data_IF_450070607700
#
_entry.id   IF_450070607700
#
_cell.length_a   1.000
_cell.length_b   1.000
_cell.length_c   1.000
_cell.angle_alpha   90.00
_cell.angle_beta   90.00
_cell.angle_gamma   90.00
#
_symmetry.space_group_name_H-M   'P 1'
#
loop_
_entity.id
_entity.type
_entity.pdbx_description
1 polymer ?
#
# COMPACT_ATOMS: atom_id res chain seq x y z
N UNK A 1 3.67 7.34 -0.03
CA UNK A 1 3.15 7.31 1.73
C UNK A 1 4.26 6.00 2.15
N UNK A 2 3.81 6.29 3.31
CA UNK A 2 5.16 5.22 3.90
C UNK A 2 3.99 3.61 4.12
N UNK A 3 4.25 2.82 3.53
CA UNK A 3 3.27 1.69 3.95
C UNK A 3 2.67 1.35 5.32
N UNK A 4 3.13 1.71 6.22
CA UNK A 4 2.43 1.84 7.97
C UNK A 4 1.65 2.23 7.73
N UNK A 5 2.10 3.99 6.92
CA UNK A 5 0.07 4.65 7.27
C UNK A 5 -0.31 4.14 5.93
N UNK A 6 -0.24 3.76 5.00
CA UNK A 6 -1.24 3.01 4.15
C UNK A 6 -1.79 2.15 4.55
N UNK A 7 -1.37 0.89 5.37
CA UNK A 7 -2.11 0.11 6.02
C UNK A 7 -2.96 0.84 7.43
N UNK A 8 -2.34 1.59 8.47
CA UNK A 8 -3.27 2.68 9.19
C UNK A 8 -4.63 2.67 8.77
N UNK A 9 -4.31 4.04 8.02
CA UNK A 9 -5.56 4.60 7.23
C UNK A 9 -6.17 3.49 6.51
N UNK A 10 -5.97 2.24 6.24
CA UNK A 10 -7.33 1.12 5.34
C UNK A 10 -7.76 0.97 6.82
N UNK A 11 -6.74 0.49 7.50
CA UNK A 11 -7.23 -0.45 9.05
C UNK A 11 -8.83 0.61 9.81
N UNK A 12 -8.40 1.81 9.82
CA UNK A 12 -9.67 2.78 10.35
C UNK A 12 -10.57 2.94 9.36
N UNK A 13 -10.65 2.62 7.73
CA UNK A 13 -11.52 2.65 6.68
C UNK A 13 -12.79 1.37 7.26
N UNK A 14 -11.82 0.43 7.58
CA UNK A 14 -12.23 -0.73 7.97
C UNK A 14 -12.83 -1.06 9.16
N UNK A 15 -13.24 0.08 9.56
CA UNK A 15 -13.89 0.57 10.94
C UNK A 15 -15.41 1.25 11.05
N UNK A 16 -15.13 1.63 9.59
CA UNK A 16 -16.26 2.48 9.21
C UNK A 16 -18.19 1.54 9.21
N UNK A 17 -19.12 1.65 10.04
CA UNK A 17 -19.79 0.40 10.29
C UNK A 17 -20.86 0.68 9.14
N UNK A 18 -21.30 1.29 8.38
CA UNK A 18 -21.82 0.96 7.45
C UNK A 18 -20.90 0.65 5.94
N UNK A 19 -19.82 0.65 5.88
CA UNK A 19 -19.15 -0.05 4.83
C UNK A 19 -18.68 -1.76 5.09
N UNK A 20 -19.29 -2.69 4.67
CA UNK A 20 -19.23 -3.77 4.38
C UNK A 20 -18.01 -4.45 3.92
N UNK A 21 -17.20 -4.19 4.29
CA UNK A 21 -15.92 -4.67 3.95
C UNK A 21 -15.25 -6.00 4.35
N UNK A 22 -14.13 -6.55 3.55
CA UNK A 22 -13.71 -7.62 4.24
C UNK A 22 -12.07 -7.36 4.83
N UNK A 23 -11.75 -7.47 6.39
CA UNK A 23 -10.72 -6.85 6.96
C UNK A 23 -9.50 -7.11 6.46
N UNK A 24 -9.23 -8.72 6.06
CA UNK A 24 -8.16 -9.26 5.47
C UNK A 24 -7.96 -8.98 4.04
N UNK A 25 -8.69 -8.79 3.13
CA UNK A 25 -8.48 -8.22 1.90
C UNK A 25 -7.94 -6.98 1.77
N UNK A 26 -8.76 -5.86 2.83
CA UNK A 26 -8.08 -4.64 2.48
C UNK A 26 -6.54 -3.96 3.38
N UNK A 27 -6.65 -5.23 4.54
CA UNK A 27 -5.18 -5.18 5.03
C UNK A 27 -3.81 -5.62 4.38
N UNK A 28 -4.12 -6.54 4.04
CA UNK A 28 -3.34 -7.12 2.76
C UNK A 28 -3.10 -6.31 1.30
N UNK A 29 -3.88 -5.72 0.89
CA UNK A 29 -4.08 -4.96 -0.31
C UNK A 29 -3.37 -3.88 0.35
N UNK A 30 -3.32 -3.11 1.25
CA UNK A 30 -3.04 -2.10 1.46
C UNK A 30 -1.12 -2.36 1.85
N UNK A 31 -1.14 -3.17 2.20
CA UNK A 31 0.75 -3.70 2.00
C UNK A 31 1.43 -4.43 0.72
N UNK A 32 0.28 -4.87 0.05
CA UNK A 32 1.09 -5.70 -1.05
C UNK A 32 1.50 -5.10 -2.12
N UNK A 33 1.33 -3.54 -2.82
CA UNK A 33 1.95 -3.31 -3.67
C UNK A 33 2.98 -2.28 -3.28
N UNK A 34 4.10 -2.35 -2.18
CA UNK A 34 4.95 -2.41 -1.44
C UNK A 34 6.25 -3.66 -1.77
N UNK A 35 5.49 -4.94 -1.05
CA UNK A 35 6.05 -5.96 -0.78
C UNK A 35 7.33 -6.32 -1.64
N UNK A 36 6.95 -6.06 -3.02
CA UNK A 36 7.83 -6.60 -4.10
C UNK A 36 9.39 -5.61 -3.95
N UNK A 37 8.92 -4.49 -3.81
CA UNK A 37 10.24 -3.46 -3.68
C UNK A 37 10.91 -4.48 -2.32
N UNK A 38 10.25 -4.23 -1.14
CA UNK A 38 10.98 -4.76 -0.09
C UNK A 38 11.97 -5.85 -0.23
N UNK A 39 11.23 -6.89 -0.94
CA UNK A 39 11.74 -8.27 -1.18
C UNK A 39 13.09 -8.01 -2.24
N UNK A 40 12.88 -7.48 -3.07
CA UNK A 40 13.65 -6.96 -4.32
C UNK A 40 14.97 -6.44 -3.94
N UNK A 41 14.68 -5.30 -3.28
CA UNK A 41 15.91 -4.74 -2.22
C UNK A 41 16.77 -5.53 -0.83
N UNK A 42 15.80 -5.91 -0.20
CA UNK A 42 16.50 -6.82 0.49
C UNK A 42 16.97 -8.32 -0.01
N UNK A 43 16.54 -9.06 -1.33
CA UNK A 43 17.31 -10.00 -1.55
C UNK A 43 18.96 -9.59 -2.47
N UNK A 44 18.51 -8.16 -3.06
CA UNK A 44 19.87 -7.58 -4.25
C UNK A 44 20.45 -7.46 -2.81
N UNK A 45 20.58 -6.08 -1.77
CA UNK A 45 21.55 -5.96 -0.92
C UNK A 45 22.03 -7.36 -0.22
N UNK A 46 21.76 -8.31 -0.13
CA UNK A 46 22.12 -9.49 0.55
C UNK A 46 23.34 -10.39 -0.63
N UNK A 47 22.64 -10.12 -1.75
CA UNK A 47 23.70 -11.29 -2.49
C UNK A 47 24.76 -9.77 -3.06
N UNK A 48 24.24 -8.86 -3.39
CA UNK A 48 25.79 -7.76 -3.77
C UNK A 48 26.48 -7.95 -2.46
N UNK A 49 26.01 -7.45 -1.05
CA UNK A 49 26.57 -7.71 -0.45
C UNK A 49 28.06 -8.53 0.10
N UNK A 50 26.86 -10.05 0.63
CA UNK A 50 27.94 -11.25 0.63
C UNK A 50 28.50 -11.77 -0.09
N UNK A 51 28.27 -12.03 -1.13
CA UNK A 51 28.58 -12.81 -2.75
C UNK A 51 29.69 -11.93 -3.38
N UNK A 52 29.12 -10.51 -4.06
CA UNK A 52 29.37 -9.54 -5.19
C UNK A 52 30.89 -8.89 -4.14
N UNK A 53 30.78 -8.96 -2.93
CA UNK A 53 31.31 -7.93 -2.04
C UNK A 53 31.18 -6.57 -2.35
N UNK A 54 29.93 -5.44 -2.62
CA UNK A 54 30.18 -4.44 -3.22
C UNK A 54 29.44 -3.69 -1.68
N UNK A 55 29.87 -2.26 -1.50
CA UNK A 55 29.72 -1.72 -0.06
C UNK A 55 28.18 -1.16 -0.57
N UNK A 56 27.51 -0.68 0.81
CA UNK A 56 25.69 -0.56 0.76
C UNK A 56 25.50 0.80 -0.11
N UNK A 57 26.50 1.42 -0.21
CA UNK A 57 26.42 3.38 -0.77
C UNK A 57 26.26 2.84 -2.63
N UNK A 58 27.13 1.75 -3.18
CA UNK A 58 27.16 1.15 -4.37
C UNK A 58 25.56 0.76 -4.52
N UNK A 59 25.10 -0.37 -3.82
CA UNK A 59 24.27 -1.35 -3.83
C UNK A 59 23.10 -0.38 -4.05
N UNK A 60 22.90 0.88 -3.20
CA UNK A 60 21.62 1.29 -3.10
C UNK A 60 21.45 2.36 -4.27
N UNK A 61 22.67 2.88 -4.85
CA UNK A 61 22.59 3.66 -5.67
C UNK A 61 22.37 3.20 -7.38
N UNK A 62 22.56 1.44 -7.04
CA UNK A 62 22.00 0.37 -8.33
C UNK A 62 20.76 0.64 -8.43
N UNK A 63 20.77 -0.35 -6.88
CA UNK A 63 19.41 -0.45 -6.96
C UNK A 63 18.23 0.37 -7.05
N UNK A 64 17.95 2.12 -6.79
CA UNK A 64 17.37 2.89 -6.21
C UNK A 64 17.25 3.78 -7.70
N UNK A 65 18.59 3.96 -7.92
CA UNK A 65 18.90 5.01 -8.98
C UNK A 65 19.21 4.40 -10.51
N UNK A 66 19.11 3.22 -10.60
CA UNK A 66 18.80 2.06 -12.19
C UNK A 66 17.34 1.36 -12.12
N UNK A 67 18.04 -0.02 -11.41
CA UNK A 67 17.26 -1.19 -11.17
C UNK A 67 15.96 -0.69 -11.03
N UNK A 68 15.51 -0.20 -10.48
CA UNK A 68 14.07 0.59 -10.65
C UNK A 68 13.37 1.08 -11.40
N UNK A 69 14.34 1.80 -12.28
CA UNK A 69 13.40 2.69 -13.08
C UNK A 69 14.10 1.91 -14.53
N UNK A 70 15.17 0.88 -15.40
CA UNK A 70 15.32 0.12 -15.92
C UNK A 70 15.15 -1.15 -16.53
N UNK A 71 15.25 -1.90 -15.18
CA UNK A 71 15.48 -4.01 -14.95
C UNK A 71 13.93 -3.71 -14.85
N UNK A 72 13.56 -4.48 -16.07
CA UNK A 72 12.39 -4.96 -16.51
C UNK A 72 11.75 -6.34 -15.39
N UNK A 73 12.66 -6.78 -14.23
CA UNK A 73 12.14 -7.64 -13.89
C UNK A 73 11.66 -6.38 -12.33
N UNK A 74 12.11 -6.24 -11.90
CA UNK A 74 11.95 -4.94 -11.05
C UNK A 74 11.05 -3.97 -11.41
N UNK A 75 10.73 -3.56 -12.81
CA UNK A 75 9.51 -2.97 -13.36
C UNK A 75 8.38 -3.39 -13.22
N UNK A 76 7.92 -5.10 -13.55
CA UNK A 76 7.45 -5.69 -13.65
C UNK A 76 6.47 -5.83 -12.33
N UNK A 77 7.93 -6.72 -11.53
CA UNK A 77 7.12 -6.96 -10.04
C UNK A 77 6.51 -6.34 -9.31
N UNK A 78 6.79 -4.67 -9.31
CA UNK A 78 6.49 -3.60 -8.88
C UNK A 78 5.33 -3.15 -9.07
N UNK A 79 4.84 -2.98 -10.07
CA UNK A 79 3.87 -2.43 -11.05
C UNK A 79 2.61 -3.44 -11.08
N UNK A 80 3.09 -4.59 -10.74
CA UNK A 80 2.02 -5.80 -10.55
C UNK A 80 0.60 -5.33 -9.81
N UNK A 81 1.07 -4.97 -8.57
CA UNK A 81 -0.07 -4.72 -7.96
C UNK A 81 0.13 -3.22 -7.46
N UNK A 82 0.74 -2.07 -8.45
CA UNK A 82 0.96 -0.88 -7.65
C UNK A 82 0.22 -0.07 -9.19
N UNK A 83 0.70 -0.62 -10.37
CA UNK A 83 -0.07 0.21 -11.88
C UNK A 83 -1.14 0.46 -11.85
N UNK A 84 -2.16 1.85 -11.78
CA UNK A 84 -3.52 1.41 -11.91
C UNK A 84 -4.55 0.95 -12.87
N UNK A 85 -3.75 0.88 -14.33
CA UNK A 85 -4.19 -0.03 -15.18
C UNK A 85 -4.58 -1.29 -14.71
N UNK A 86 -3.35 -1.84 -14.47
CA UNK A 86 -3.32 -3.05 -14.23
C UNK A 86 -4.76 -3.78 -13.11
N UNK A 87 -4.88 -2.63 -12.04
CA UNK A 87 -5.49 -3.08 -10.85
C UNK A 87 -6.85 -2.53 -11.42
N UNK A 88 -7.12 -1.57 -12.06
CA UNK A 88 -8.31 -1.12 -12.67
C UNK A 88 -9.00 -2.30 -13.99
N UNK A 89 -8.08 -3.12 -14.15
CA UNK A 89 -8.20 -4.18 -15.13
C UNK A 89 -9.22 -4.98 -14.82
N UNK A 90 -7.75 -5.99 -13.11
CA UNK A 90 -8.32 -6.96 -12.61
C UNK A 90 -9.91 -6.44 -11.45
N UNK A 91 -10.25 -4.91 -10.96
CA UNK A 91 -11.30 -5.35 -10.60
C UNK A 91 -12.56 -5.30 -11.97
N UNK A 92 -12.06 -5.00 -13.30
CA UNK A 92 -12.78 -4.71 -14.15
C UNK A 92 -13.16 -6.28 -14.75
N UNK A 93 -12.83 -7.31 -14.34
CA UNK A 93 -12.33 -8.63 -14.99
C UNK A 93 -13.49 -9.20 -13.26
N UNK A 94 -13.46 -8.98 -12.01
CA UNK A 94 -13.82 -9.14 -11.10
C UNK A 94 -15.69 -8.48 -10.98
N UNK A 95 -15.80 -7.20 -11.82
CA UNK A 95 -16.95 -7.06 -11.78
C UNK A 95 -17.40 -7.45 -12.81
N UNK A 96 -17.12 -7.96 -13.86
CA UNK A 96 -17.80 -8.70 -15.17
C UNK A 96 -18.42 -9.77 -14.17
N UNK A 97 -17.31 -11.02 -14.11
CA UNK A 97 -17.58 -12.21 -13.50
C UNK A 97 -18.55 -12.02 -12.32
N UNK A 98 -19.25 -11.09 -11.63
CA UNK A 98 -19.93 -11.12 -10.09
C UNK A 98 -21.53 -10.35 -10.52
N UNK A 99 -21.47 -9.82 -11.91
CA UNK A 99 -22.94 -9.07 -12.75
C UNK A 99 -23.70 -8.75 -11.47
N UNK A 100 -23.49 -8.77 -10.40
CA UNK A 100 -24.24 -7.84 -9.42
C UNK A 100 -23.73 -7.18 -8.12
N UNK A 101 -23.62 -5.80 -7.88
CA UNK A 101 -22.92 -5.22 -6.85
C UNK A 101 -23.03 -5.89 -5.65
N UNK A 102 -24.05 -6.73 -4.97
CA UNK A 102 -24.31 -7.55 -3.52
C UNK A 102 -23.25 -8.88 -3.97
N UNK A 103 -22.47 -9.17 -5.11
CA UNK A 103 -22.37 -10.20 -4.90
C UNK A 103 -20.56 -9.76 -5.41
N UNK A 104 -20.34 -8.22 -5.32
CA UNK A 104 -18.93 -7.93 -5.81
C UNK A 104 -18.36 -7.70 -4.23
N UNK A 105 -19.43 -7.03 -3.06
CA UNK A 105 -19.17 -6.99 -1.81
C UNK A 105 -18.82 -7.68 -1.07
N UNK A 106 -19.47 -9.09 -1.30
CA UNK A 106 -18.62 -10.27 -1.08
C UNK A 106 -17.23 -10.48 -1.30
N UNK A 107 -16.75 -10.32 -2.50
CA UNK A 107 -15.79 -11.09 -2.83
C UNK A 107 -14.53 -10.42 -2.25
N UNK A 108 -13.77 -11.20 -1.73
CA UNK A 108 -11.73 -11.13 -0.84
C UNK A 108 -11.88 -10.29 -2.12
N UNK A 109 -11.52 -10.90 -3.27
CA UNK A 109 -10.57 -9.98 -4.72
C UNK A 109 -10.64 -9.06 -5.06
N UNK A 110 -12.17 -8.54 -4.76
CA UNK A 110 -12.50 -7.11 -4.78
C UNK A 110 -11.99 -5.99 -3.76
N UNK A 111 -11.88 -6.32 -2.69
CA UNK A 111 -11.34 -5.71 -1.61
C UNK A 111 -9.81 -5.62 -1.74
N UNK A 112 -9.38 -6.50 -1.92
CA UNK A 112 -7.94 -6.45 -1.91
C UNK A 112 -7.27 -5.78 -3.25
N UNK A 113 -7.82 -5.78 -4.39
CA UNK A 113 -7.49 -5.16 -5.68
C UNK A 113 -7.91 -3.38 -5.56
N UNK A 114 -9.14 -3.29 -4.39
CA UNK A 114 -9.46 -1.66 -4.50
C UNK A 114 -8.39 -1.14 -3.39
N UNK A 115 -8.32 -2.02 -2.53
CA UNK A 115 -7.26 -1.51 -1.31
C UNK A 115 -5.44 -1.43 -1.96
N UNK A 116 -5.63 -2.16 -2.80
CA UNK A 116 -4.19 -1.66 -3.65
C UNK A 116 -4.35 -0.70 -4.40
N UNK A 117 -5.52 -0.75 -5.14
CA UNK A 117 -5.61 0.76 -6.05
C UNK A 117 -5.92 1.82 -5.09
N UNK A 118 -6.07 1.74 -4.12
CA UNK A 118 -6.77 3.01 -3.20
C UNK A 118 -4.93 3.06 -2.61
N UNK A 119 -3.95 2.37 -2.60
CA UNK A 119 -2.43 2.60 -1.79
C UNK A 119 -2.20 2.69 -3.26
N UNK A 120 -2.18 2.60 -4.31
CA UNK A 120 -1.44 3.42 -5.90
C UNK A 120 -1.56 5.02 -5.89
N UNK A 121 -3.25 5.18 -5.93
CA UNK A 121 -3.29 6.36 -5.74
C UNK A 121 -3.11 7.48 -5.12
N UNK A 122 -2.62 7.10 -4.02
CA UNK A 122 -2.04 7.81 -2.46
C UNK A 122 -0.80 8.24 -2.99
N UNK A 123 0.35 6.97 -3.57
CA UNK A 123 1.18 6.98 -4.00
C UNK A 123 1.67 7.56 -5.22
N UNK A 124 0.45 7.68 -6.27
CA UNK A 124 0.60 8.98 -6.81
C UNK A 124 0.67 10.43 -6.75
N UNK A 125 0.06 10.39 -5.91
CA UNK A 125 -0.13 12.05 -5.12
C UNK A 125 1.10 12.42 -4.57
N UNK A 126 1.74 11.29 -4.00
CA UNK A 126 2.59 11.27 -2.99
C UNK A 126 4.44 11.03 -3.32
N UNK A 127 4.50 10.55 -4.34
CA UNK A 127 6.15 10.87 -5.12
C UNK A 127 6.12 11.56 -6.26
N UNK A 128 7.52 12.35 -6.07
CA UNK A 128 7.92 12.78 -7.48
C UNK A 128 8.14 12.92 -8.92
N UNK A 129 8.64 11.62 -8.73
CA UNK A 129 8.96 11.04 -9.99
C UNK A 129 9.12 9.62 -10.39
N UNK A 130 9.26 8.48 -9.20
CA UNK A 130 9.37 7.60 -8.51
C UNK A 130 8.13 6.31 -8.23
N UNK A 131 6.86 7.20 -8.21
CA UNK A 131 5.51 6.37 -7.87
C UNK A 131 5.50 5.56 -9.17
N UNK A 132 4.03 4.99 -9.08
CA UNK A 132 3.93 3.50 -10.42
C UNK A 132 3.40 3.90 -11.55
N UNK A 133 3.80 3.31 -12.35
CA UNK A 133 3.73 3.03 -14.00
C UNK A 133 2.46 3.79 -14.18
N UNK A 134 1.36 4.55 -14.91
CA UNK A 134 0.12 5.19 -14.63
C UNK A 134 -0.53 3.96 -16.04
N UNK A 135 0.92 3.65 -17.44
CA UNK A 135 0.21 2.99 -18.44
C UNK A 135 0.47 1.64 -18.29
N UNK A 136 0.87 1.35 -17.59
CA UNK A 136 1.85 -0.03 -17.48
C UNK A 136 0.57 -1.27 -17.82
N UNK A 137 1.08 -2.43 -18.72
CA UNK A 137 2.36 -2.54 -19.53
C UNK A 137 2.32 -2.02 -20.63
N UNK A 138 1.64 -0.96 -21.36
CA UNK A 138 1.69 -0.54 -22.50
C UNK A 138 2.81 0.43 -22.30
N UNK A 139 2.99 1.15 -21.41
CA UNK A 139 4.17 1.90 -21.20
C UNK A 139 4.77 1.92 -20.21
N UNK A 140 5.95 1.60 -20.37
CA UNK A 140 7.10 1.28 -18.86
C UNK A 140 7.91 2.65 -18.56
N UNK A 141 7.59 3.85 -19.11
CA UNK A 141 8.35 4.77 -18.30
C UNK A 141 7.73 6.05 -17.59
N UNK A 142 6.19 5.99 -18.16
CA UNK A 142 5.04 7.10 -17.80
C UNK A 142 4.78 7.00 -16.21
N UNK A 143 5.41 7.80 -15.21
CA UNK A 143 5.13 8.34 -13.84
C UNK A 143 3.97 9.44 -14.17
N UNK A 144 3.19 9.60 -12.71
CA UNK A 144 2.92 11.02 -12.32
C UNK A 144 3.98 12.11 -12.03
N UNK A 145 4.13 13.38 -12.30
CA UNK A 145 5.14 14.01 -11.79
C UNK A 145 4.41 15.05 -10.43
N UNK A 146 4.16 14.22 -9.57
CA UNK A 146 3.68 14.94 -8.42
C UNK A 146 4.10 15.82 -7.70
N UNK A 147 3.53 17.19 -7.24
CA UNK A 147 4.12 18.69 -6.45
C UNK A 147 4.60 18.30 -5.32
N UNK A 148 4.25 17.19 -4.61
CA UNK A 148 4.65 16.29 -3.22
C UNK A 148 4.62 14.99 -3.42
N UNK A 149 6.44 14.88 -2.91
CA UNK A 149 7.33 13.64 -2.28
C UNK A 149 6.49 13.26 -0.80
N UNK A 150 6.98 12.35 -0.27
CA UNK A 150 7.07 12.17 1.08
C UNK A 150 8.59 12.08 1.44
N UNK A 151 9.17 11.86 0.80
CA UNK A 151 10.52 11.65 0.54
C UNK A 151 11.97 12.79 0.29
N UNK A 152 11.27 13.49 -0.73
CA UNK A 152 12.47 14.64 -1.74
C UNK A 152 12.01 15.65 -0.70
N UNK A 153 12.79 16.24 -0.03
CA UNK A 153 13.02 17.51 0.67
C UNK A 153 12.72 18.63 -0.07
N UNK A 154 13.25 18.29 -1.84
CA UNK A 154 12.76 19.51 -2.80
C UNK A 154 11.17 19.75 -3.14
N UNK A 155 10.67 18.55 -2.63
CA UNK A 155 9.48 19.02 -3.05
C UNK A 155 8.28 18.11 -1.38
N UNK A 156 8.22 19.22 -0.32
CA UNK A 156 7.46 18.90 0.24
C UNK A 156 7.73 17.73 1.29
N UNK A 157 8.80 16.86 1.12
CA UNK A 157 8.80 15.68 1.62
C UNK A 157 9.08 15.99 3.25
N UNK A 158 9.91 17.11 3.75
CA UNK A 158 9.74 17.22 4.94
C UNK A 158 8.46 17.55 5.91
N UNK A 159 7.87 18.08 5.44
CA UNK A 159 6.46 18.73 5.72
C UNK A 159 5.41 17.46 5.95
N UNK A 160 5.78 16.94 4.56
CA UNK A 160 4.78 15.96 4.33
C UNK A 160 5.01 14.50 5.28
N UNK A 161 6.45 14.73 5.47
CA UNK A 161 7.09 12.95 6.39
C UNK A 161 6.75 13.76 8.09
N UNK A 162 6.28 14.74 8.26
CA UNK A 162 6.47 15.49 9.32
C UNK A 162 4.41 15.10 10.12
N UNK A 163 3.80 15.77 8.38
CA UNK A 163 2.56 15.16 8.40
C UNK A 163 1.63 13.97 8.74
N UNK A 164 2.39 13.00 8.13
CA UNK A 164 2.21 11.49 7.90
C UNK A 164 2.83 11.08 9.50
N UNK A 165 4.10 11.46 10.11
CA UNK A 165 3.94 11.25 11.30
C UNK A 165 2.51 11.45 12.74
N UNK A 166 2.57 12.64 12.38
CA UNK A 166 0.83 13.01 13.00
C UNK A 166 -0.59 12.13 13.16
N UNK A 167 -0.51 12.05 11.69
CA UNK A 167 -1.49 11.25 10.88
C UNK A 167 -1.53 9.88 11.55
N UNK A 168 -0.29 9.13 11.11
CA UNK A 168 -0.20 7.71 12.03
C UNK A 168 -0.27 7.84 13.24
N UNK A 169 0.11 8.70 14.55
CA UNK A 169 -0.23 8.96 15.54
C UNK A 169 -1.63 8.71 16.30
N UNK A 170 -2.35 9.93 15.50
CA UNK A 170 -3.76 9.45 15.32
C UNK A 170 -4.53 8.31 15.27
N UNK A 171 -3.91 7.90 13.82
CA UNK A 171 -4.47 6.39 13.65
C UNK A 171 -4.48 5.67 14.44
N UNK A 172 -3.40 5.68 15.32
CA UNK A 172 -2.42 4.44 16.38
C UNK A 172 -3.62 4.71 17.56
N UNK A 173 -3.53 5.91 17.81
CA UNK A 173 -4.76 6.60 19.06
C UNK A 173 -6.43 6.16 18.83
N UNK A 174 -6.77 6.43 17.66
CA UNK A 174 -8.38 5.99 17.30
C UNK A 174 -8.50 4.67 17.44
N UNK A 175 -7.61 3.83 16.79
CA UNK A 175 -7.85 2.24 16.48
C UNK A 175 -7.26 1.67 17.99
N UNK A 176 -6.82 2.10 18.82
CA UNK A 176 -6.39 1.58 19.97
C UNK A 176 -7.76 2.11 21.09
N UNK A 177 -8.57 3.29 20.88
CA UNK A 177 -9.38 3.73 21.51
C UNK A 177 -10.62 2.62 21.16
N UNK A 178 -11.19 2.82 20.07
CA UNK A 178 -12.16 1.67 19.26
C UNK A 178 -12.19 0.33 19.81
N UNK A 179 -10.88 -0.27 20.11
CA UNK A 179 -10.22 -1.55 20.28
C UNK A 179 -10.34 -1.90 21.81
N UNK A 180 -10.21 -0.60 22.64
CA UNK A 180 -10.24 -0.83 24.39
C UNK A 180 -12.32 -0.61 24.43
N UNK A 181 -12.93 -0.27 23.26
CA UNK A 181 -14.22 -0.27 23.99
C UNK A 181 -14.73 -1.27 23.84
N UNK A 182 -14.67 -1.64 22.68
CA UNK A 182 -14.91 -2.61 21.76
C UNK A 182 -14.54 -4.40 22.77
N UNK A 183 -13.34 -4.36 23.54
CA UNK A 183 -13.18 -5.12 24.24
C UNK A 183 -13.46 -5.49 25.91
N UNK A 184 -14.11 -3.86 26.07
CA UNK A 184 -15.18 -3.81 27.70
C UNK A 184 -16.39 -4.04 27.36
N UNK A 185 -17.02 -4.05 26.07
CA UNK A 185 -18.43 -4.71 25.86
C UNK A 185 -18.35 -6.13 26.21
N UNK A 186 -17.89 -6.32 24.89
CA UNK A 186 -17.34 -8.24 25.37
C UNK A 186 -17.46 -8.72 26.79
N UNK A 187 -16.76 -7.75 27.37
CA UNK A 187 -16.32 -8.51 28.68
C UNK A 187 -17.83 -8.96 29.18
N UNK A 188 -18.40 -7.41 29.31
CA UNK A 188 -19.64 -7.02 29.87
C UNK A 188 -20.83 -8.08 29.60
N UNK A 189 -21.03 -8.14 28.25
CA UNK A 189 -21.99 -9.51 27.30
C UNK A 189 -21.68 -10.82 28.30
N UNK A 190 -20.54 -11.19 28.31
CA UNK A 190 -19.90 -12.05 28.67
C UNK A 190 -20.31 -12.58 30.50
N UNK A 191 -20.33 -11.30 31.66
CA UNK A 191 -20.63 -11.38 32.80
C UNK A 191 -22.00 -11.74 32.49
N UNK A 192 -22.94 -10.45 32.07
CA UNK A 192 -24.34 -10.51 32.25
C UNK A 192 -25.04 -12.08 31.56
N UNK A 193 -24.44 -12.51 30.56
CA UNK A 193 -24.32 -14.19 30.42
C UNK A 193 -24.29 -15.36 31.18
N UNK A 194 -23.62 -14.89 32.65
CA UNK A 194 -23.27 -15.76 33.36
C UNK A 194 -23.95 -15.53 34.32
N UNK A 195 -24.22 -14.80 34.58
CA UNK A 195 -25.32 -14.22 36.39
C UNK A 195 -26.62 -14.80 36.13
#
# INVERSE_FOLDING_TARGET
MKTPSHFLVTAAIGRIPWLKVIPSAILLGSIAPDLPLYFLTFGSFLWMRNVVGWEPRQIFRTVFDQWFFENPFWIVLHNLLHAPLILLSALACIAIKNRSLSKLQTSWWFWFFLSCLFHSVIDIFTHYDDGPLIWFPFDWSTRFSSPVSYWDSRHYGREFSQFELWLDLALILFLSVLFWKQSRQKQTEVIEQNA
#
